data_IF_458936139963
#
_entry.id   IF_458936139963
#
_cell.length_a   1.000
_cell.length_b   1.000
_cell.length_c   1.000
_cell.angle_alpha   90.00
_cell.angle_beta   90.00
_cell.angle_gamma   90.00
#
_symmetry.space_group_name_H-M   'P 1'
#
loop_
_entity.id
_entity.type
_entity.pdbx_description
1 polymer ?
#
# COMPACT_ATOMS: atom_id res chain seq x y z
N UNK A 1 -0.98 -32.65 13.42
CA UNK A 1 -1.22 -31.70 11.98
C UNK A 1 -1.43 -33.08 11.26
N UNK A 2 -2.84 -32.73 11.01
CA UNK A 2 -3.44 -33.71 9.67
C UNK A 2 -3.06 -33.16 8.22
N UNK A 3 -2.85 -33.59 7.27
CA UNK A 3 -2.27 -33.42 5.91
C UNK A 3 -3.06 -33.93 5.27
N UNK A 4 -4.23 -33.19 4.67
CA UNK A 4 -5.78 -33.45 3.84
C UNK A 4 -5.25 -33.29 1.71
N UNK A 5 -5.21 -34.23 1.37
CA UNK A 5 -5.00 -33.93 -0.26
C UNK A 5 -6.21 -33.85 -0.65
N UNK A 6 -6.37 -32.71 -1.29
CA UNK A 6 -7.91 -32.76 -2.34
C UNK A 6 -7.27 -32.81 -3.63
N UNK A 7 -8.01 -33.41 -4.66
CA UNK A 7 -7.66 -34.09 -5.69
C UNK A 7 -8.82 -33.15 -6.54
N UNK A 8 -8.75 -32.04 -7.44
CA UNK A 8 -9.50 -31.46 -8.32
C UNK A 8 -10.28 -32.18 -9.39
N UNK A 9 -10.93 -32.52 -9.99
CA UNK A 9 -12.15 -33.14 -11.11
C UNK A 9 -11.41 -32.16 -12.25
N UNK A 10 -11.14 -31.23 -12.68
CA UNK A 10 -10.63 -30.53 -13.77
C UNK A 10 -9.01 -29.79 -12.98
N UNK A 11 -8.44 -29.06 -13.83
CA UNK A 11 -7.06 -28.22 -13.58
C UNK A 11 -7.61 -26.57 -13.38
N UNK A 12 -7.38 -25.87 -12.33
CA UNK A 12 -7.70 -25.15 -12.23
C UNK A 12 -6.43 -24.26 -11.99
N UNK A 13 -6.92 -23.06 -12.42
CA UNK A 13 -5.76 -21.76 -11.75
C UNK A 13 -5.66 -21.47 -10.68
N UNK A 14 -4.74 -20.60 -10.07
CA UNK A 14 -4.58 -20.27 -9.03
C UNK A 14 -6.07 -19.72 -8.11
N UNK A 15 -5.74 -18.76 -9.44
CA UNK A 15 -7.16 -17.24 -9.07
C UNK A 15 -8.36 -18.00 -8.96
N UNK A 16 -8.78 -19.09 -9.71
CA UNK A 16 -9.56 -19.78 -9.92
C UNK A 16 -10.08 -20.53 -8.36
N UNK A 17 -9.04 -21.17 -8.26
CA UNK A 17 -8.73 -22.22 -6.62
C UNK A 17 -8.94 -20.99 -5.34
N UNK A 18 -8.53 -19.93 -5.79
CA UNK A 18 -8.82 -18.69 -4.60
C UNK A 18 -9.84 -18.37 -4.23
N UNK A 19 -10.57 -18.40 -5.77
CA UNK A 19 -12.23 -17.61 -5.47
C UNK A 19 -12.70 -18.82 -4.99
N UNK A 20 -12.66 -20.18 -5.66
CA UNK A 20 -13.49 -21.08 -4.82
C UNK A 20 -13.70 -21.20 -3.39
N UNK A 21 -12.11 -21.11 -3.07
CA UNK A 21 -11.84 -21.61 -1.89
C UNK A 21 -13.00 -20.08 -0.38
N UNK A 22 -12.73 -19.05 -1.29
CA UNK A 22 -13.64 -17.63 -1.01
C UNK A 22 -15.25 -17.84 -0.84
N UNK A 23 -15.50 -18.61 -1.88
CA UNK A 23 -16.86 -18.88 -2.17
C UNK A 23 -17.47 -19.78 -0.54
N UNK A 24 -16.57 -20.72 -0.88
CA UNK A 24 -16.79 -22.25 0.15
C UNK A 24 -16.88 -21.63 1.76
N UNK A 25 -15.65 -20.87 1.92
CA UNK A 25 -15.35 -20.17 3.26
C UNK A 25 -16.83 -19.83 3.80
N UNK A 26 -16.97 -18.51 2.83
CA UNK A 26 -18.45 -17.67 3.63
C UNK A 26 -19.65 -18.65 3.52
N UNK A 27 -19.60 -19.31 2.68
CA UNK A 27 -20.91 -20.79 2.75
C UNK A 27 -20.76 -21.03 3.99
N UNK A 28 -19.81 -21.61 4.81
CA UNK A 28 -19.58 -22.32 6.17
C UNK A 28 -19.68 -21.06 6.80
N UNK A 29 -19.76 -20.06 6.68
CA UNK A 29 -19.53 -18.88 8.09
C UNK A 29 -17.85 -18.79 8.31
N UNK A 30 -17.05 -19.05 7.81
CA UNK A 30 -15.51 -18.87 7.80
C UNK A 30 -14.93 -18.25 7.06
N UNK A 31 -13.47 -17.49 7.61
CA UNK A 31 -12.94 -16.24 6.49
C UNK A 31 -11.82 -17.31 6.02
N UNK A 32 -11.51 -16.61 4.12
CA UNK A 32 -10.45 -16.92 3.85
C UNK A 32 -9.31 -15.67 3.62
N UNK A 33 -7.76 -15.89 4.12
CA UNK A 33 -7.17 -14.85 4.17
C UNK A 33 -5.39 -15.13 3.45
N UNK A 34 -5.07 -14.45 3.18
CA UNK A 34 -4.28 -14.69 1.94
C UNK A 34 -3.05 -13.07 2.11
N UNK A 35 -1.75 -13.43 1.89
CA UNK A 35 -1.13 -12.07 1.61
C UNK A 35 -0.99 -12.17 -0.68
N UNK A 36 -1.18 -11.18 -0.82
CA UNK A 36 -1.07 -11.07 -2.41
C UNK A 36 0.64 -10.23 -2.74
N UNK A 37 0.97 -10.76 -3.17
CA UNK A 37 2.31 -10.57 -3.63
C UNK A 37 2.61 -10.55 -5.10
N UNK A 38 3.22 -9.90 -6.26
CA UNK A 38 3.44 -9.70 -6.94
C UNK A 38 5.34 -10.35 -7.70
N UNK A 39 4.71 -11.13 -8.12
CA UNK A 39 6.90 -11.80 -8.52
C UNK A 39 7.01 -11.41 -9.97
N UNK A 40 7.83 -10.83 -9.62
CA UNK A 40 8.56 -10.99 -11.56
C UNK A 40 9.68 -11.86 -12.01
N UNK A 41 9.73 -12.68 -12.77
CA UNK A 41 10.62 -13.93 -13.09
C UNK A 41 11.82 -13.49 -14.09
N UNK A 42 12.66 -13.56 -13.69
CA UNK A 42 14.38 -12.77 -14.54
C UNK A 42 14.35 -12.98 -15.97
N UNK A 43 13.15 -14.03 -16.51
CA UNK A 43 13.47 -14.75 -18.04
C UNK A 43 13.11 -14.34 -19.10
N UNK A 44 11.37 -13.78 -18.18
CA UNK A 44 10.57 -13.72 -19.61
C UNK A 44 9.86 -12.47 -19.94
N UNK A 45 9.82 -11.70 -20.92
CA UNK A 45 9.80 -10.88 -21.60
C UNK A 45 8.38 -10.61 -21.11
N UNK A 46 7.37 -9.67 -20.25
CA UNK A 46 6.34 -9.81 -19.66
C UNK A 46 6.07 -11.05 -18.70
N UNK A 47 5.71 -10.88 -17.81
CA UNK A 47 4.95 -11.37 -16.76
C UNK A 47 5.28 -11.11 -14.87
N UNK A 48 5.40 -10.23 -14.74
CA UNK A 48 4.93 -9.77 -13.09
C UNK A 48 3.52 -10.78 -12.83
N UNK A 49 3.69 -11.67 -11.98
CA UNK A 49 2.70 -12.57 -11.59
C UNK A 49 2.03 -12.63 -10.12
N UNK A 50 0.63 -12.47 -10.24
CA UNK A 50 0.27 -12.41 -8.80
C UNK A 50 0.25 -13.62 -7.66
N UNK A 51 0.63 -14.08 -6.79
CA UNK A 51 1.09 -15.16 -5.60
C UNK A 51 0.07 -14.63 -4.75
N UNK A 52 -0.38 -15.49 -4.23
CA UNK A 52 -1.38 -15.78 -3.22
C UNK A 52 -0.79 -16.50 -1.68
N UNK A 53 0.02 -15.55 -1.32
CA UNK A 53 1.14 -16.69 0.08
C UNK A 53 0.54 -16.34 1.14
N UNK A 54 0.69 -17.99 2.47
CA UNK A 54 0.17 -17.79 3.03
C UNK A 54 -2.19 -18.04 2.85
N UNK A 55 -2.33 -18.74 2.16
CA UNK A 55 -3.72 -18.70 2.47
C UNK A 55 -3.95 -19.90 3.25
N UNK A 56 -5.10 -19.12 4.07
CA UNK A 56 -5.65 -20.03 5.03
C UNK A 56 -6.98 -19.79 5.06
N UNK A 57 -7.55 -20.75 5.72
CA UNK A 57 -8.88 -20.20 6.06
C UNK A 57 -9.35 -20.36 7.84
N UNK A 58 -10.11 -19.79 8.28
CA UNK A 58 -10.13 -19.44 9.77
C UNK A 58 -11.36 -19.15 10.18
N UNK A 59 -11.80 -19.76 11.32
CA UNK A 59 -13.11 -20.18 11.96
C UNK A 59 -13.17 -19.48 13.70
N UNK A 60 -13.04 -18.61 13.50
CA UNK A 60 -12.89 -18.00 15.49
C UNK A 60 -11.30 -17.92 15.54
N UNK A 61 -10.80 -18.51 16.47
CA UNK A 61 -9.69 -19.04 17.00
C UNK A 61 -8.83 -20.26 16.44
N UNK A 62 -9.25 -21.08 15.41
CA UNK A 62 -8.70 -22.15 14.37
C UNK A 62 -8.18 -21.68 12.94
N UNK A 63 -7.79 -22.01 12.58
CA UNK A 63 -7.40 -21.96 10.86
C UNK A 63 -6.23 -23.37 10.70
N UNK A 64 -6.56 -23.29 9.16
CA UNK A 64 -5.08 -24.06 8.56
C UNK A 64 -4.48 -23.84 7.28
N UNK A 65 -3.99 -23.79 7.39
CA UNK A 65 -3.29 -23.42 5.60
C UNK A 65 -3.40 -24.27 4.69
N UNK A 66 -3.46 -23.36 3.44
CA UNK A 66 -3.74 -24.05 2.00
C UNK A 66 -2.38 -24.40 1.13
N UNK A 67 -1.72 -25.00 0.97
CA UNK A 67 -0.57 -25.41 0.09
C UNK A 67 -0.65 -26.02 -0.75
N UNK A 68 -0.04 -25.67 -2.09
CA UNK A 68 0.18 -25.98 -3.55
C UNK A 68 0.22 -27.27 -3.93
N UNK A 69 0.50 -28.16 -4.87
CA UNK A 69 0.49 -29.27 -5.08
C UNK A 69 2.37 -29.56 -5.08
N UNK A 70 2.75 -28.22 -4.83
CA UNK A 70 4.50 -28.38 -4.45
C UNK A 70 4.73 -28.41 -2.50
N UNK A 71 3.52 -28.43 -1.89
CA UNK A 71 3.33 -27.96 -0.39
C UNK A 71 4.43 -26.68 -0.28
N UNK A 72 4.36 -25.47 -1.10
CA UNK A 72 4.93 -24.25 -0.43
C UNK A 72 3.37 -23.72 0.01
N UNK A 73 3.92 -22.72 0.86
CA UNK A 73 2.64 -21.58 1.31
C UNK A 73 1.94 -20.77 0.30
N UNK A 74 2.42 -20.93 -1.36
CA UNK A 74 2.28 -20.01 -2.07
C UNK A 74 1.47 -20.76 -3.36
N UNK A 75 0.20 -19.99 -3.78
CA UNK A 75 -0.59 -20.38 -4.93
C UNK A 75 -0.32 -19.19 -6.20
N UNK A 76 0.09 -19.16 -6.96
CA UNK A 76 0.51 -18.45 -8.09
C UNK A 76 -0.90 -18.73 -8.88
N UNK A 77 -1.22 -17.07 -9.40
CA UNK A 77 -2.54 -16.89 -9.64
C UNK A 77 -2.76 -17.01 -11.41
N UNK A 78 -2.01 -17.37 -11.78
CA UNK A 78 -1.77 -17.91 -13.09
C UNK A 78 -1.39 -19.70 -13.36
N UNK A 79 -0.86 -20.16 -12.60
CA UNK A 79 -0.65 -21.56 -12.71
C UNK A 79 -1.04 -22.79 -12.35
N UNK A 80 -1.70 -23.60 -12.83
CA UNK A 80 -2.83 -24.82 -12.91
C UNK A 80 -2.34 -25.98 -11.82
N UNK A 81 -3.49 -25.76 -11.17
CA UNK A 81 -3.42 -26.89 -10.14
C UNK A 81 -4.17 -28.15 -10.08
N UNK A 82 -4.08 -29.55 -10.21
CA UNK A 82 -4.93 -30.61 -10.17
C UNK A 82 -4.97 -30.72 -8.46
N UNK A 83 -4.28 -30.38 -7.85
CA UNK A 83 -4.83 -30.67 -6.48
C UNK A 83 -4.07 -29.44 -5.26
N UNK A 84 -4.66 -29.95 -4.23
CA UNK A 84 -4.16 -28.66 -3.40
C UNK A 84 -4.02 -29.60 -1.92
N UNK A 85 -3.42 -29.47 -0.92
CA UNK A 85 -2.94 -29.79 0.25
C UNK A 85 -3.48 -28.81 1.31
N UNK A 86 -4.44 -29.53 2.55
CA UNK A 86 -4.78 -28.84 3.59
C UNK A 86 -4.29 -29.16 4.92
N UNK A 87 -3.49 -28.43 5.49
CA UNK A 87 -2.15 -28.51 6.42
C UNK A 87 -3.73 -28.33 7.70
N UNK A 88 -4.05 -29.27 8.25
CA UNK A 88 -4.64 -28.67 9.41
C UNK A 88 -4.38 -29.21 10.92
N UNK A 89 -4.59 -28.61 11.76
CA UNK A 89 -3.65 -29.10 13.18
C UNK A 89 -4.75 -29.75 13.53
N UNK A 90 -4.31 -30.81 14.17
CA UNK A 90 -5.06 -31.45 14.67
C UNK A 90 -6.65 -31.34 15.71
N UNK A 91 -6.09 -30.38 17.12
CA UNK A 91 -6.84 -29.69 17.57
C UNK A 91 -8.79 -28.60 16.73
N UNK A 92 -8.14 -28.82 15.13
CA UNK A 92 -8.77 -28.02 14.55
C UNK A 92 -9.53 -28.33 13.71
N UNK A 93 -9.97 -29.65 13.30
CA UNK A 93 -10.07 -31.10 12.53
C UNK A 93 -11.51 -30.69 12.84
N UNK A 94 -12.05 -30.67 13.88
CA UNK A 94 -13.93 -30.90 14.12
C UNK A 94 -14.28 -29.30 13.62
N UNK A 95 -13.75 -27.66 14.16
CA UNK A 95 -14.46 -26.73 13.45
C UNK A 95 -14.29 -26.85 11.88
N UNK A 96 -13.54 -27.71 10.92
CA UNK A 96 -13.42 -27.66 9.80
C UNK A 96 -14.05 -28.73 9.23
N UNK A 97 -14.49 -29.50 9.83
CA UNK A 97 -15.12 -30.79 9.09
C UNK A 97 -16.29 -30.23 8.23
N UNK A 98 -17.04 -30.09 8.19
CA UNK A 98 -18.39 -29.48 7.43
C UNK A 98 -17.81 -28.80 6.11
N UNK A 99 -16.70 -27.96 5.90
CA UNK A 99 -15.74 -27.42 4.83
C UNK A 99 -14.85 -28.51 4.03
N UNK A 100 -14.35 -29.28 5.00
CA UNK A 100 -13.84 -30.15 4.51
C UNK A 100 -13.92 -31.40 3.56
N UNK A 101 -15.49 -32.13 4.10
CA UNK A 101 -16.41 -32.51 3.13
C UNK A 101 -16.90 -32.09 1.84
N UNK A 102 -16.74 -30.52 2.10
CA UNK A 102 -17.53 -29.70 0.70
C UNK A 102 -16.19 -29.42 -0.49
N UNK A 103 -14.86 -29.56 -0.45
CA UNK A 103 -14.02 -29.03 -0.72
C UNK A 103 -13.48 -30.27 -1.93
N UNK A 104 -14.34 -31.54 -1.91
CA UNK A 104 -13.77 -32.30 -3.40
C UNK A 104 -14.60 -31.50 -4.84
N UNK A 105 -15.72 -31.49 -5.00
CA UNK A 105 -16.34 -31.75 -6.17
C UNK A 105 -16.51 -30.07 -6.39
N UNK A 106 -16.89 -29.42 -5.12
CA UNK A 106 -17.42 -28.39 -5.17
C UNK A 106 -16.53 -27.17 -6.11
N UNK A 107 -15.42 -27.65 -5.39
CA UNK A 107 -14.42 -26.04 -6.14
C UNK A 107 -14.01 -26.02 -7.08
N UNK A 108 -14.96 -27.27 -8.05
CA UNK A 108 -14.54 -26.88 -9.73
C UNK A 108 -16.02 -26.50 -9.98
N UNK A 109 -17.14 -26.56 -9.57
CA UNK A 109 -18.26 -26.33 -9.70
C UNK A 109 -18.28 -24.77 -8.98
N UNK A 110 -17.67 -23.92 -8.23
CA UNK A 110 -17.17 -22.53 -7.93
C UNK A 110 -16.23 -21.92 -8.88
N UNK A 111 -15.66 -22.70 -9.44
CA UNK A 111 -14.81 -22.22 -10.03
C UNK A 111 -14.61 -21.68 -11.82
N UNK A 112 -16.38 -22.27 -12.03
CA UNK A 112 -16.99 -22.19 -12.96
C UNK A 112 -18.30 -21.30 -12.85
N UNK A 113 -18.60 -20.96 -12.32
CA UNK A 113 -19.98 -20.05 -11.52
C UNK A 113 -19.20 -18.76 -12.47
N UNK A 114 -19.64 -18.55 -13.30
CA UNK A 114 -19.93 -16.57 -13.97
C UNK A 114 -20.80 -15.79 -12.86
N UNK A 115 -19.90 -14.60 -12.60
CA UNK A 115 -21.16 -13.82 -11.39
C UNK A 115 -22.50 -13.32 -12.48
N UNK A 116 -23.37 -13.99 -12.71
CA UNK A 116 -24.69 -13.39 -12.85
C UNK A 116 -24.54 -12.46 -11.31
N UNK A 117 -24.98 -11.65 -11.60
CA UNK A 117 -24.94 -10.52 -10.06
C UNK A 117 -26.32 -10.59 -9.55
N UNK A 118 -26.09 -11.60 -8.92
CA UNK A 118 -27.32 -12.00 -8.21
C UNK A 118 -27.17 -11.05 -6.50
N UNK A 119 -27.40 -9.77 -6.23
CA UNK A 119 -27.85 -9.11 -5.10
C UNK A 119 -27.90 -10.38 -4.24
N UNK A 120 -27.02 -10.31 -3.52
CA UNK A 120 -26.94 -10.91 -1.95
C UNK A 120 -27.42 -9.67 -1.07
N UNK A 121 -28.74 -9.39 -0.44
CA UNK A 121 -29.11 -8.61 0.53
C UNK A 121 -27.57 -8.50 0.95
N UNK A 122 -26.88 -7.18 1.03
CA UNK A 122 -26.22 -6.64 1.83
C UNK A 122 -27.35 -5.92 2.96
N UNK A 123 -27.02 -5.92 4.07
CA UNK A 123 -27.67 -4.56 4.84
C UNK A 123 -27.03 -3.40 4.16
N UNK A 124 -28.12 -3.08 3.12
CA UNK A 124 -27.36 -1.52 2.87
C UNK A 124 -27.63 -0.45 3.80
N UNK A 125 -26.39 -0.24 4.59
CA UNK A 125 -25.82 0.99 4.45
C UNK A 125 -26.00 1.50 2.98
N UNK A 126 -26.89 2.56 3.60
CA UNK A 126 -27.51 3.44 2.36
C UNK A 126 -25.97 4.51 2.12
N UNK A 127 -25.25 3.80 0.77
CA UNK A 127 -24.42 4.09 0.13
C UNK A 127 -25.13 5.55 -1.20
N UNK A 128 -24.85 6.39 0.04
CA UNK A 128 -25.17 7.59 -1.07
C UNK A 128 -24.80 7.67 -2.57
N UNK A 129 -25.43 7.85 -3.07
CA UNK A 129 -24.99 8.02 -5.38
C UNK A 129 -24.22 8.84 -4.88
N UNK A 130 -23.33 8.71 -5.25
CA UNK A 130 -22.36 9.49 -5.81
C UNK A 130 -21.48 9.29 -6.90
N UNK A 131 -21.21 10.54 -7.59
CA UNK A 131 -20.09 10.15 -8.18
C UNK A 131 -19.00 11.47 -8.56
N UNK A 132 -18.07 10.96 -9.00
CA UNK A 132 -16.82 12.33 -8.64
C UNK A 132 -16.93 13.08 -9.86
N UNK A 133 -16.51 14.66 -9.76
CA UNK A 133 -16.90 15.50 -10.78
C UNK A 133 -15.53 15.21 -11.47
N UNK A 134 -15.94 15.54 -12.97
CA UNK A 134 -14.95 15.42 -14.51
C UNK A 134 -13.73 16.16 -13.88
N UNK A 135 -12.66 15.30 -14.56
CA UNK A 135 -11.79 15.81 -14.42
C UNK A 135 -11.08 17.28 -14.37
N UNK A 136 -10.31 17.70 -14.38
CA UNK A 136 -10.14 19.38 -14.37
C UNK A 136 -8.36 19.93 -15.03
N UNK A 137 -8.42 20.56 -15.80
CA UNK A 137 -7.58 21.34 -15.87
C UNK A 137 -6.24 21.69 -14.70
N UNK A 138 -5.41 20.88 -14.14
CA UNK A 138 -4.98 21.39 -12.64
C UNK A 138 -3.87 22.24 -13.29
N UNK A 139 -3.60 22.77 -14.39
CA UNK A 139 -2.09 23.84 -14.78
C UNK A 139 -2.88 25.52 -14.19
N UNK A 140 -4.06 25.44 -14.22
CA UNK A 140 -5.08 26.51 -13.48
C UNK A 140 -5.46 26.84 -12.50
N UNK A 141 -5.03 25.78 -11.52
CA UNK A 141 -5.49 25.66 -9.95
C UNK A 141 -5.92 24.09 -9.50
N UNK A 142 -5.34 23.79 -7.78
CA UNK A 142 -5.00 22.72 -7.65
C UNK A 142 -5.16 22.58 -6.09
N UNK A 143 -6.57 22.45 -5.85
CA UNK A 143 -6.85 22.32 -4.07
C UNK A 143 -6.65 20.89 -3.60
N UNK A 144 -6.08 21.07 -2.74
CA UNK A 144 -5.88 20.09 -1.38
C UNK A 144 -6.36 20.59 -0.38
N UNK A 145 -7.02 19.71 0.05
CA UNK A 145 -7.68 19.81 1.71
C UNK A 145 -6.46 18.31 2.35
N UNK A 146 -6.05 19.03 3.11
CA UNK A 146 -5.26 18.18 4.40
C UNK A 146 -6.13 17.73 5.75
N UNK A 147 -6.28 16.52 5.46
CA UNK A 147 -7.30 16.19 6.67
C UNK A 147 -6.07 15.54 7.55
N UNK A 148 -6.03 16.39 8.48
CA UNK A 148 -5.23 16.20 9.85
C UNK A 148 -5.63 15.68 11.50
N UNK A 149 -5.05 14.42 11.74
CA UNK A 149 -5.45 14.13 13.38
C UNK A 149 -3.97 13.85 13.77
N UNK A 150 -3.86 14.84 14.76
CA UNK A 150 -2.00 15.06 15.71
C UNK A 150 -0.74 16.21 14.74
N UNK A 151 0.04 15.31 15.34
CA UNK A 151 1.19 15.82 14.80
C UNK A 151 2.15 15.12 13.52
N UNK A 152 1.70 14.37 13.22
CA UNK A 152 1.96 13.27 11.50
C UNK A 152 1.52 14.35 10.86
N UNK A 153 0.09 14.90 10.59
CA UNK A 153 -0.24 15.40 9.57
C UNK A 153 -0.09 16.17 9.87
N UNK A 154 0.01 17.09 11.20
CA UNK A 154 0.44 19.21 10.94
C UNK A 154 2.27 19.36 10.34
N UNK A 155 3.10 18.08 11.06
CA UNK A 155 4.21 18.21 10.38
C UNK A 155 4.10 18.16 8.59
N UNK A 156 3.38 17.26 8.17
CA UNK A 156 3.06 16.96 6.73
C UNK A 156 2.94 18.20 6.39
N UNK A 157 1.51 18.76 6.57
CA UNK A 157 0.71 19.92 5.89
C UNK A 157 1.51 21.55 6.16
N UNK A 158 2.24 21.18 7.26
CA UNK A 158 3.72 22.44 6.92
C UNK A 158 4.67 22.28 6.60
N UNK A 159 5.43 20.99 5.99
CA UNK A 159 5.90 21.38 4.55
C UNK A 159 5.32 21.55 3.37
N UNK A 160 4.34 21.08 3.21
CA UNK A 160 3.28 21.35 1.89
C UNK A 160 2.73 22.59 1.50
N UNK A 161 2.77 23.72 2.99
CA UNK A 161 1.95 24.92 2.55
C UNK A 161 4.04 25.54 1.85
N UNK A 162 4.55 25.45 2.81
CA UNK A 162 5.99 25.70 2.05
C UNK A 162 6.35 25.54 1.25
N UNK A 163 6.13 24.34 0.53
CA UNK A 163 6.90 23.73 -1.12
C UNK A 163 6.07 23.89 -1.70
N UNK A 164 4.36 23.52 -1.75
CA UNK A 164 3.34 23.45 -2.98
C UNK A 164 3.88 24.56 -4.06
N UNK A 165 3.65 24.44 -5.19
CA UNK A 165 3.57 25.17 -6.23
C UNK A 165 2.65 26.53 -6.11
N UNK A 166 2.83 27.47 -6.78
CA UNK A 166 1.86 28.21 -6.94
C UNK A 166 0.72 28.38 -7.20
N UNK A 167 0.40 27.53 -7.98
CA UNK A 167 -1.04 26.96 -8.46
C UNK A 167 -2.06 26.40 -7.60
N UNK A 168 -1.26 25.69 -6.53
CA UNK A 168 -1.42 25.07 -5.10
C UNK A 168 -2.64 25.95 -4.30
N UNK A 169 -3.59 25.40 -3.91
CA UNK A 169 -4.36 25.67 -2.13
C UNK A 169 -4.31 24.95 -1.80
N UNK A 170 -3.26 25.11 -0.77
CA UNK A 170 -3.39 23.77 0.51
C UNK A 170 -4.14 24.17 1.42
N UNK A 171 -5.10 23.69 2.30
CA UNK A 171 -5.65 24.14 3.72
C UNK A 171 -5.84 22.42 4.26
N UNK A 172 -6.31 22.97 5.70
CA UNK A 172 -6.70 21.47 6.66
C UNK A 172 -7.72 21.59 7.26
N UNK A 173 -8.01 20.72 7.12
CA UNK A 173 -9.80 19.90 8.32
C UNK A 173 -9.11 19.31 9.08
N UNK A 174 -8.86 19.81 10.73
CA UNK A 174 -8.70 19.09 11.86
C UNK A 174 -9.92 18.18 12.36
N UNK A 175 -9.34 17.02 12.49
CA UNK A 175 -10.19 15.59 13.11
C UNK A 175 -9.69 15.54 14.72
N UNK A 176 -11.01 15.41 15.31
CA UNK A 176 -10.94 14.78 16.72
C UNK A 176 -10.05 13.54 16.68
N UNK A 177 -9.14 12.93 17.46
CA UNK A 177 -8.21 11.76 17.73
C UNK A 177 -9.71 11.04 18.80
N UNK A 178 -10.13 11.45 19.47
CA UNK A 178 -11.47 10.70 20.35
C UNK A 178 -12.87 10.32 19.04
N UNK A 179 -12.42 9.49 18.66
CA UNK A 179 -13.58 8.90 17.62
C UNK A 179 -13.81 7.40 18.36
N UNK A 180 -15.53 7.07 18.19
CA UNK A 180 -15.86 5.74 19.06
C UNK A 180 -14.88 4.40 17.68
N UNK A 181 -15.22 3.23 18.22
CA UNK A 181 -14.73 2.18 17.63
C UNK A 181 -15.86 1.94 15.76
N UNK A 182 -16.73 2.16 16.34
CA UNK A 182 -18.24 2.55 15.09
C UNK A 182 -18.35 3.48 15.52
N UNK A 183 -18.42 4.50 13.81
CA UNK A 183 -18.90 5.67 13.97
C UNK A 183 -20.90 5.41 12.96
N UNK A 184 -21.61 5.45 14.29
CA UNK A 184 -22.76 5.83 13.21
C UNK A 184 -23.69 6.88 12.65
N UNK A 185 -23.01 7.78 12.81
CA UNK A 185 -23.05 9.19 12.65
C UNK A 185 -22.21 9.76 12.04
N UNK A 186 -21.47 9.66 11.27
CA UNK A 186 -20.18 10.65 10.47
C UNK A 186 -20.01 11.98 10.39
N UNK A 187 -21.45 12.59 10.09
CA UNK A 187 -21.85 13.60 9.82
C UNK A 187 -21.39 14.43 11.13
N UNK A 188 -21.97 14.15 12.32
CA UNK A 188 -21.92 14.80 13.38
C UNK A 188 -20.04 14.71 14.04
N UNK A 189 -19.15 14.20 13.30
CA UNK A 189 -17.92 14.19 13.56
C UNK A 189 -17.05 15.01 12.86
N UNK A 190 -17.93 15.38 11.48
CA UNK A 190 -17.39 16.38 10.62
C UNK A 190 -17.78 18.05 11.11
N UNK A 191 -17.03 19.10 10.50
CA UNK A 191 -17.49 20.37 10.15
C UNK A 191 -19.02 20.24 9.46
N UNK A 192 -19.53 21.66 9.38
CA UNK A 192 -20.47 21.64 8.70
C UNK A 192 -20.85 22.21 7.24
N UNK A 193 -19.22 22.81 6.76
CA UNK A 193 -18.79 23.33 5.76
C UNK A 193 -17.54 22.68 5.54
N UNK A 194 -17.38 21.99 4.65
CA UNK A 194 -16.24 20.96 4.06
C UNK A 194 -16.13 21.70 2.46
N UNK A 195 -14.53 22.38 2.36
CA UNK A 195 -14.58 23.16 0.91
C UNK A 195 -14.46 22.25 -0.11
N UNK A 196 -14.64 22.31 -1.07
CA UNK A 196 -14.62 21.65 -2.48
C UNK A 196 -13.01 21.65 -2.43
N UNK A 197 -12.47 20.47 -3.01
CA UNK A 197 -11.45 20.04 -3.00
C UNK A 197 -11.30 19.39 -4.28
N UNK A 198 -9.74 19.40 -5.23
CA UNK A 198 -9.41 18.06 -5.93
C UNK A 198 -8.79 17.01 -5.17
N UNK A 199 -8.23 17.48 -4.34
CA UNK A 199 -7.12 15.65 -4.11
C UNK A 199 -7.57 16.31 -2.27
N UNK A 200 -8.20 15.29 -1.71
CA UNK A 200 -8.20 14.75 -0.61
C UNK A 200 -7.31 14.14 0.08
N UNK A 201 -5.71 14.87 1.03
CA UNK A 201 -4.65 14.04 1.57
C UNK A 201 -5.04 13.59 2.79
N UNK A 202 -5.47 12.36 2.98
CA UNK A 202 -5.89 11.51 4.36
C UNK A 202 -4.90 11.51 5.56
N UNK A 203 -4.18 12.53 6.52
CA UNK A 203 -3.46 12.32 7.29
C UNK A 203 -3.66 12.25 8.91
N UNK A 204 -4.48 10.48 9.30
CA UNK A 204 -5.07 10.15 10.09
C UNK A 204 -4.51 9.59 11.21
N UNK A 205 -4.25 9.78 12.24
CA UNK A 205 -3.31 8.87 13.39
C UNK A 205 -3.99 7.94 14.16
N UNK A 206 -5.05 7.65 13.96
CA UNK A 206 -5.92 6.58 14.28
C UNK A 206 -6.89 5.49 13.69
N UNK A 207 -7.00 4.08 14.06
CA UNK A 207 -7.66 3.17 13.35
C UNK A 207 -8.79 3.44 12.67
N UNK A 208 -10.01 4.33 13.70
CA UNK A 208 -10.84 4.84 13.59
C UNK A 208 -11.42 5.55 12.45
N UNK A 209 -9.99 6.73 12.28
CA UNK A 209 -10.56 7.58 11.72
C UNK A 209 -10.43 7.79 10.01
N UNK A 210 -9.99 6.08 9.44
CA UNK A 210 -10.63 6.00 8.24
C UNK A 210 -11.80 6.19 7.31
N UNK A 211 -12.72 4.98 8.62
CA UNK A 211 -14.33 5.59 8.65
C UNK A 211 -14.91 6.78 7.68
N UNK A 212 -14.28 8.08 8.35
CA UNK A 212 -14.40 9.35 7.90
C UNK A 212 -14.44 9.94 6.34
N UNK A 213 -13.80 8.90 5.84
CA UNK A 213 -13.34 9.38 4.00
C UNK A 213 -14.29 9.14 3.10
N UNK A 214 -14.78 8.09 2.94
CA UNK A 214 -16.06 8.31 2.41
C UNK A 214 -16.85 9.48 2.36
N UNK A 215 -17.03 10.02 3.04
CA UNK A 215 -18.42 11.32 3.86
C UNK A 215 -17.04 12.73 3.30
N UNK A 216 -16.31 12.75 3.82
CA UNK A 216 -15.30 13.75 3.49
C UNK A 216 -14.87 13.73 1.68
N UNK A 217 -14.73 12.99 1.13
CA UNK A 217 -14.50 12.49 -0.61
C UNK A 217 -15.67 13.06 -1.08
N UNK A 218 -17.41 12.92 -0.32
CA UNK A 218 -18.44 12.92 -0.87
C UNK A 218 -18.34 14.72 -0.60
N UNK A 219 -18.26 14.97 0.44
CA UNK A 219 -18.89 16.40 0.75
C UNK A 219 -17.45 17.52 0.49
N UNK A 220 -16.65 17.37 0.22
CA UNK A 220 -15.59 18.32 -0.44
C UNK A 220 -15.45 17.73 -2.26
N UNK A 221 -16.54 17.35 -2.48
CA UNK A 221 -16.34 16.82 -4.11
C UNK A 221 -14.97 16.38 -4.76
N UNK A 222 -14.39 15.76 -3.83
CA UNK A 222 -12.97 15.52 -4.11
C UNK A 222 -12.98 14.44 -5.01
N UNK A 223 -12.04 14.57 -6.49
CA UNK A 223 -11.64 14.15 -7.41
C UNK A 223 -10.49 12.63 -7.46
N UNK A 224 -9.72 12.99 -6.34
CA UNK A 224 -8.37 12.10 -5.60
C UNK A 224 -8.77 12.20 -4.42
N UNK A 225 -7.84 11.04 -4.31
CA UNK A 225 -7.77 10.66 -2.57
C UNK A 225 -5.83 9.91 -2.60
N UNK A 226 -5.78 10.62 -1.45
CA UNK A 226 -4.46 10.10 -1.12
C UNK A 226 -4.26 9.61 0.56
N UNK A 227 -4.40 8.41 0.90
CA UNK A 227 -4.33 8.01 2.04
C UNK A 227 -3.27 7.11 2.38
N UNK A 228 -2.19 7.67 3.09
CA UNK A 228 -0.99 6.78 3.15
C UNK A 228 -0.86 6.14 4.39
N UNK A 229 -0.27 4.96 4.05
CA UNK A 229 0.13 4.24 5.67
C UNK A 229 1.42 3.94 5.72
N UNK A 230 1.78 5.45 6.70
CA UNK A 230 3.10 5.31 7.57
C UNK A 230 2.72 4.32 9.00
N UNK A 231 1.69 4.30 9.71
CA UNK A 231 1.64 3.09 10.27
C UNK A 231 0.09 2.10 9.98
N UNK A 232 0.82 1.17 9.78
CA UNK A 232 -0.52 -0.19 9.50
C UNK A 232 -1.40 -0.54 10.43
N UNK A 233 -1.36 0.09 11.43
CA UNK A 233 -2.21 0.01 12.40
C UNK A 233 -3.31 1.04 12.59
N UNK A 234 -3.06 2.48 11.74
CA UNK A 234 -4.09 3.70 11.36
C UNK A 234 -5.05 3.24 10.67
N UNK A 235 -4.58 2.77 9.30
CA UNK A 235 -5.21 1.90 8.35
C UNK A 235 -5.06 0.16 8.16
N UNK A 236 -6.38 -0.30 8.23
CA UNK A 236 -6.01 -1.93 8.63
C UNK A 236 -6.27 -2.33 6.97
N UNK A 237 -4.92 -3.10 6.27
CA UNK A 237 -5.79 -3.61 4.91
C UNK A 237 -7.60 -4.21 4.57
N UNK A 238 -7.83 -4.29 5.53
CA UNK A 238 -9.74 -4.52 5.07
C UNK A 238 -10.16 -3.40 5.05
N UNK A 239 -9.81 -2.09 5.93
CA UNK A 239 -10.46 -1.15 5.42
C UNK A 239 -10.14 -0.07 4.54
N UNK A 240 -8.74 -0.23 4.04
CA UNK A 240 -8.12 -0.11 2.68
C UNK A 240 -9.07 -0.32 2.04
N UNK A 241 -9.20 -1.67 1.53
CA UNK A 241 -9.55 -2.64 0.71
C UNK A 241 -11.49 -2.10 0.50
N UNK A 242 -11.96 -1.82 1.89
CA UNK A 242 -13.53 -1.24 1.75
C UNK A 242 -13.34 0.10 0.60
N UNK A 243 -12.59 1.36 1.09
CA UNK A 243 -12.33 2.29 0.95
C UNK A 243 -12.23 2.03 -0.70
N UNK A 244 -11.44 1.15 -0.73
CA UNK A 244 -11.10 1.09 -2.02
C UNK A 244 -12.29 0.86 -3.43
N UNK A 245 -13.29 -0.01 -3.00
CA UNK A 245 -14.16 -0.36 -3.77
C UNK A 245 -15.39 0.66 -3.69
N UNK A 246 -15.30 1.36 -2.84
CA UNK A 246 -16.28 2.69 -2.33
C UNK A 246 -15.72 3.58 -3.68
N UNK A 247 -14.63 3.98 -3.83
CA UNK A 247 -13.16 4.57 -4.45
C UNK A 247 -13.92 4.22 -5.99
N UNK A 248 -13.56 3.30 -6.30
CA UNK A 248 -14.11 2.79 -7.63
C UNK A 248 -15.28 3.10 -7.91
N UNK A 249 -16.42 2.98 -7.19
CA UNK A 249 -17.52 2.89 -7.47
C UNK A 249 -18.13 4.38 -7.94
N UNK A 250 -17.70 5.16 -7.11
CA UNK A 250 -17.45 6.71 -7.32
C UNK A 250 -16.64 7.20 -8.37
N UNK A 251 -16.10 6.56 -8.81
CA UNK A 251 -14.89 7.04 -10.08
C UNK A 251 -13.80 8.24 -9.48
N UNK A 252 -13.71 7.98 -8.12
CA UNK A 252 -12.57 9.09 -7.33
C UNK A 252 -11.41 8.07 -7.93
N UNK A 253 -10.05 8.67 -7.83
CA UNK A 253 -9.03 8.49 -8.29
C UNK A 253 -8.38 8.33 -6.74
N UNK A 254 -7.41 7.29 -6.50
CA UNK A 254 -7.24 7.06 -5.12
C UNK A 254 -5.72 5.85 -4.93
N UNK A 255 -4.75 6.37 -4.01
CA UNK A 255 -3.58 5.48 -3.25
C UNK A 255 -3.54 5.68 -2.51
N UNK A 256 -3.37 4.42 -1.85
CA UNK A 256 -2.91 4.34 0.02
C UNK A 256 -0.98 3.99 -0.02
N UNK A 257 -0.18 4.61 -0.31
CA UNK A 257 1.40 4.39 -0.06
C UNK A 257 1.57 4.34 0.86
N UNK A 258 2.78 2.95 0.55
CA UNK A 258 2.56 2.66 2.35
C UNK A 258 4.43 2.24 2.17
N UNK A 259 5.65 2.87 2.32
CA UNK A 259 5.12 4.25 3.49
C UNK A 259 4.72 5.85 2.62
N UNK A 260 4.40 6.67 2.46
CA UNK A 260 3.97 7.65 2.24
C UNK A 260 4.97 7.97 1.17
N UNK A 261 6.43 8.17 1.62
CA UNK A 261 7.59 8.59 0.78
C UNK A 261 7.42 7.33 -0.30
N UNK A 262 6.83 6.38 -0.81
CA UNK A 262 6.27 5.43 -1.77
C UNK A 262 5.81 6.07 -2.78
N UNK A 263 5.25 6.93 -2.83
CA UNK A 263 3.88 7.48 -3.48
C UNK A 263 4.98 7.70 -4.81
N UNK A 264 4.77 7.31 -5.98
CA UNK A 264 5.18 7.31 -7.65
C UNK A 264 4.14 8.07 -8.33
N UNK A 265 4.06 8.55 -9.25
CA UNK A 265 2.71 8.89 -10.54
C UNK A 265 2.53 7.37 -10.87
N UNK A 266 0.87 6.82 -10.94
CA UNK A 266 0.31 5.83 -11.24
C UNK A 266 -0.70 5.72 -12.57
N UNK A 267 -0.01 7.11 -13.53
CA UNK A 267 -1.22 7.42 -14.39
C UNK A 267 -2.80 7.99 -14.15
N UNK A 268 -3.11 8.20 -12.78
CA UNK A 268 -4.28 8.61 -12.10
C UNK A 268 -3.74 10.48 -12.29
N UNK A 269 -4.92 10.87 -13.20
CA UNK A 269 -4.24 12.43 -13.29
C UNK A 269 -4.34 13.15 -11.94
N UNK A 270 -4.75 13.28 -11.81
CA UNK A 270 -5.27 13.92 -9.96
C UNK A 270 -4.10 13.68 -8.69
N UNK A 271 -3.64 12.05 -8.66
CA UNK A 271 -2.92 11.37 -7.91
C UNK A 271 -1.50 11.90 -8.23
N UNK A 272 -1.38 11.69 -9.74
CA UNK A 272 0.11 12.57 -10.52
C UNK A 272 0.27 13.61 -10.30
N UNK A 273 -0.77 14.60 -10.24
CA UNK A 273 -0.49 16.20 -10.42
C UNK A 273 0.51 16.23 -8.90
N UNK A 274 -0.27 15.53 -7.39
CA UNK A 274 0.79 15.61 -6.39
C UNK A 274 1.66 14.69 -6.36
N UNK A 275 1.69 13.70 -6.89
CA UNK A 275 2.90 13.13 -7.14
C UNK A 275 4.29 13.60 -8.10
N UNK A 276 3.87 14.34 -8.32
CA UNK A 276 4.90 15.60 -9.57
C UNK A 276 6.24 16.34 -8.23
N UNK A 277 5.39 16.73 -7.34
CA UNK A 277 5.95 17.44 -6.43
C UNK A 277 6.23 16.85 -4.69
N UNK A 278 5.51 15.99 -4.62
CA UNK A 278 5.52 15.63 -3.33
C UNK A 278 5.17 13.66 -3.43
N UNK A 279 6.15 13.17 -3.24
CA UNK A 279 6.57 11.53 -2.89
C UNK A 279 7.68 10.45 -3.19
N UNK A 280 7.75 9.86 -3.81
CA UNK A 280 9.15 9.15 -3.58
C UNK A 280 10.24 10.07 -4.13
N UNK A 281 11.05 10.18 -3.24
CA UNK A 281 12.34 11.32 -3.80
C UNK A 281 12.91 11.48 -5.32
N UNK A 282 12.96 12.31 -5.92
CA UNK A 282 13.61 12.76 -7.32
C UNK A 282 14.72 14.16 -6.75
N UNK A 283 16.40 13.20 -7.17
CA UNK A 283 16.68 14.84 -6.63
C UNK A 283 18.21 14.27 -8.21
N UNK A 284 18.61 15.55 -7.91
CA UNK A 284 19.75 15.89 -9.00
C UNK A 284 20.92 16.41 -8.00
N UNK A 285 22.44 16.04 -8.40
CA UNK A 285 23.24 16.09 -7.68
C UNK A 285 24.42 16.87 -8.57
N UNK A 286 24.90 17.89 -8.34
CA UNK A 286 25.92 18.94 -8.47
C UNK A 286 27.02 18.66 -8.47
N UNK A 287 28.43 18.73 -8.88
CA UNK A 287 29.26 18.23 -8.67
C UNK A 287 30.49 19.27 -8.76
N UNK A 288 31.06 19.46 -7.85
CA UNK A 288 32.90 19.77 -8.23
C UNK A 288 33.59 18.67 -8.39
N UNK A 289 34.54 18.81 -9.01
CA UNK A 289 35.45 18.21 -9.71
C UNK A 289 35.01 16.93 -9.85
N UNK A 290 33.78 16.54 -10.33
CA UNK A 290 33.44 15.60 -10.74
C UNK A 290 33.60 14.11 -9.41
N UNK A 291 33.73 14.72 -7.81
CA UNK A 291 33.94 14.19 -6.84
C UNK A 291 33.23 14.34 -5.33
N UNK A 292 32.72 15.63 -5.56
CA UNK A 292 32.24 16.23 -4.48
C UNK A 292 30.81 16.64 -4.64
N UNK A 293 29.71 16.56 -3.98
CA UNK A 293 28.49 16.98 -4.27
C UNK A 293 28.49 18.43 -3.99
N UNK A 294 28.43 19.68 -4.78
CA UNK A 294 28.48 21.25 -4.57
C UNK A 294 27.07 21.48 -3.93
N UNK A 295 26.02 20.57 -4.27
CA UNK A 295 24.80 21.33 -4.67
C UNK A 295 24.10 19.79 -4.90
N UNK A 296 22.23 19.95 -3.56
CA UNK A 296 21.39 18.50 -4.23
C UNK A 296 20.41 19.39 -4.41
N UNK A 297 20.01 19.05 -5.92
CA UNK A 297 18.59 20.04 -6.07
C UNK A 297 17.29 18.83 -5.95
N UNK A 298 16.49 19.32 -5.43
CA UNK A 298 15.10 18.55 -4.74
C UNK A 298 14.38 18.54 -6.20
N UNK A 299 14.09 18.00 -7.11
CA UNK A 299 13.37 18.23 -8.00
C UNK A 299 11.78 17.40 -7.60
N UNK A 300 11.48 16.78 -6.54
CA UNK A 300 10.58 15.97 -5.62
C UNK A 300 10.89 15.61 -4.49
N UNK A 301 10.02 16.10 -3.41
CA UNK A 301 10.48 16.11 -2.43
C UNK A 301 9.53 14.92 -1.49
N UNK A 302 9.95 14.53 -0.63
CA UNK A 302 8.94 13.38 0.43
C UNK A 302 7.84 14.51 0.90
N UNK A 303 6.53 13.92 1.41
CA UNK A 303 5.45 15.11 2.01
C UNK A 303 6.03 14.92 3.28
N UNK A 304 6.97 14.75 4.07
CA UNK A 304 7.14 14.87 5.52
C UNK A 304 8.38 16.09 5.27
N UNK A 305 9.45 16.43 4.32
CA UNK A 305 10.41 17.44 4.24
C UNK A 305 11.88 16.60 4.60
N UNK A 306 11.79 15.42 4.35
CA UNK A 306 12.91 14.59 5.01
C UNK A 306 14.17 14.58 3.65
N UNK A 307 13.60 14.46 2.77
CA UNK A 307 14.17 14.72 1.53
C UNK A 307 15.27 16.29 1.74
N UNK A 308 14.43 17.25 1.46
CA UNK A 308 14.96 18.34 1.91
C UNK A 308 15.88 19.11 3.02
N UNK A 309 15.93 18.14 4.10
CA UNK A 309 16.79 18.43 4.99
C UNK A 309 18.08 17.15 4.66
N UNK A 310 17.65 16.09 4.19
CA UNK A 310 18.71 15.13 3.83
C UNK A 310 19.80 15.85 2.95
N UNK A 311 19.14 17.22 1.69
CA UNK A 311 19.98 17.31 1.03
C UNK A 311 20.38 18.76 1.16
N UNK A 312 20.35 19.24 2.21
CA UNK A 312 20.85 20.28 2.98
C UNK A 312 22.20 19.67 3.67
N UNK A 313 21.89 18.62 4.33
CA UNK A 313 22.94 17.95 4.94
C UNK A 313 24.01 17.27 4.40
N UNK A 314 23.80 17.05 3.47
CA UNK A 314 25.27 16.32 1.99
C UNK A 314 25.76 16.91 1.30
N UNK A 315 25.37 18.64 1.43
CA UNK A 315 26.70 19.12 0.52
C UNK A 315 28.21 19.42 1.13
N UNK A 316 28.73 18.46 -0.05
CA UNK A 316 30.41 19.25 0.26
C UNK A 316 30.88 17.42 0.61
N UNK A 317 30.15 16.41 0.56
CA UNK A 317 30.40 15.07 1.24
C UNK A 317 31.11 14.64 -0.46
N UNK A 318 31.72 13.48 -0.24
CA UNK A 318 32.46 13.05 -1.20
C UNK A 318 31.31 12.04 -1.99
N UNK A 319 31.16 11.92 -3.43
CA UNK A 319 30.41 11.02 -4.11
C UNK A 319 30.74 9.27 -3.59
N UNK A 320 31.58 8.94 -3.25
CA UNK A 320 32.16 7.78 -2.98
C UNK A 320 31.31 7.50 -0.89
N UNK A 321 30.93 8.36 -0.64
CA UNK A 321 30.54 8.25 1.37
C UNK A 321 29.00 9.18 0.89
N UNK A 322 28.79 9.75 -0.11
CA UNK A 322 27.52 10.36 -0.20
C UNK A 322 26.16 9.56 0.35
N UNK A 323 26.17 8.49 0.07
CA UNK A 323 25.26 7.65 -0.28
C UNK A 323 25.16 7.15 1.38
N UNK A 324 26.03 6.63 2.21
CA UNK A 324 26.12 6.60 3.47
C UNK A 324 25.83 7.42 4.72
N UNK A 325 26.11 8.52 4.40
CA UNK A 325 26.06 10.08 4.63
C UNK A 325 24.39 10.11 4.73
N UNK A 326 24.01 10.27 3.74
CA UNK A 326 22.16 10.39 3.23
C UNK A 326 21.54 9.42 4.34
N UNK A 327 21.72 8.36 4.12
CA UNK A 327 21.45 7.40 4.77
C UNK A 327 21.54 7.43 6.25
N UNK A 328 22.26 7.88 7.09
CA UNK A 328 22.73 8.15 8.23
C UNK A 328 21.88 9.84 8.67
N UNK A 329 21.62 10.59 7.64
CA UNK A 329 20.84 11.47 7.76
C UNK A 329 19.62 11.51 7.70
N UNK A 330 19.24 10.35 7.09
CA UNK A 330 17.57 10.25 7.03
C UNK A 330 17.35 9.64 8.41
N UNK A 331 18.17 8.69 9.36
CA UNK A 331 18.03 7.79 10.58
C UNK A 331 18.34 9.45 11.29
N UNK A 332 18.81 10.93 11.37
CA UNK A 332 18.75 11.91 12.22
C UNK A 332 17.41 12.76 12.29
N UNK A 333 17.06 12.25 11.12
CA UNK A 333 15.14 13.07 11.08
C UNK A 333 14.62 12.01 11.56
N UNK A 334 13.50 13.05 12.21
CA UNK A 334 12.65 12.17 12.99
C UNK A 334 11.28 11.78 11.89
N UNK A 335 11.64 10.43 11.20
CA UNK A 335 10.90 9.83 10.51
C UNK A 335 9.47 9.66 11.39
N UNK A 336 8.46 9.75 9.89
CA UNK A 336 6.57 9.77 10.47
C UNK A 336 6.62 8.37 9.93
N UNK A 337 7.25 7.10 9.48
CA UNK A 337 7.16 5.62 9.10
C UNK A 337 7.14 4.88 10.40
N UNK A 338 6.45 4.20 11.21
CA UNK A 338 6.29 3.12 12.08
C UNK A 338 7.63 2.25 12.04
N UNK A 339 8.20 2.37 13.27
CA UNK A 339 9.29 1.56 13.69
C UNK A 339 8.50 0.04 13.85
N UNK A 340 7.35 -0.41 14.26
CA UNK A 340 7.06 -1.58 14.01
C UNK A 340 7.35 -2.57 12.88
N UNK A 341 7.38 -3.77 13.49
CA UNK A 341 7.67 -4.59 12.51
C UNK A 341 6.64 -5.03 11.35
N UNK A 342 6.69 -5.06 10.30
CA UNK A 342 5.41 -5.12 9.63
C UNK A 342 5.84 -6.88 9.42
N UNK A 343 4.89 -7.90 9.12
CA UNK A 343 4.79 -9.35 9.16
C UNK A 343 5.15 -9.70 7.60
N UNK A 344 4.43 -8.87 6.87
CA UNK A 344 4.83 -8.38 5.17
C UNK A 344 5.61 -8.29 4.61
N UNK A 345 6.63 -7.24 5.60
CA UNK A 345 7.86 -6.91 5.01
C UNK A 345 8.81 -7.70 5.90
N UNK A 346 8.72 -8.30 6.58
CA UNK A 346 9.51 -8.89 7.64
C UNK A 346 10.87 -7.74 8.10
N UNK A 347 10.06 -6.33 8.35
CA UNK A 347 10.99 -5.30 8.57
C UNK A 347 10.24 -3.71 8.85
N UNK A 348 10.68 -2.77 9.15
CA UNK A 348 9.56 -1.68 9.13
C UNK A 348 9.67 -0.66 8.26
N UNK A 349 8.65 0.09 8.13
CA UNK A 349 8.05 1.31 7.15
C UNK A 349 9.15 2.37 7.04
N UNK A 350 9.83 2.66 8.24
CA UNK A 350 11.04 3.45 8.85
C UNK A 350 12.71 2.87 8.00
N UNK A 351 12.52 1.34 8.15
CA UNK A 351 13.03 0.94 7.00
C UNK A 351 13.62 1.17 5.41
N UNK A 352 12.13 0.66 5.23
CA UNK A 352 11.54 0.77 4.08
C UNK A 352 11.78 2.41 3.25
N UNK A 353 11.66 3.52 4.31
CA UNK A 353 11.74 4.76 3.78
C UNK A 353 13.04 5.06 3.67
N UNK A 354 13.79 4.76 4.37
CA UNK A 354 15.22 4.74 4.54
C UNK A 354 15.91 4.32 3.38
N UNK A 355 15.80 2.99 3.13
CA UNK A 355 16.07 2.58 1.52
C UNK A 355 15.53 3.11 0.49
N UNK A 356 14.32 3.72 0.20
CA UNK A 356 13.66 4.49 -0.69
C UNK A 356 14.60 6.26 -0.74
N UNK A 357 15.30 6.51 0.54
CA UNK A 357 16.08 7.45 0.57
C UNK A 357 17.84 7.14 -0.16
N UNK A 358 18.35 6.16 0.43
CA UNK A 358 19.21 5.50 -0.38
C UNK A 358 19.89 5.16 -1.59
N UNK A 359 18.56 4.40 -2.41
CA UNK A 359 18.22 4.50 -3.54
C UNK A 359 18.43 5.92 -4.59
N UNK A 360 17.92 6.65 -4.03
CA UNK A 360 17.60 8.02 -4.89
C UNK A 360 19.21 8.17 -4.88
N UNK A 361 20.23 8.14 -3.61
CA UNK A 361 21.32 8.45 -3.83
C UNK A 361 22.53 7.94 -4.49
N UNK A 362 22.46 6.38 -4.63
CA UNK A 362 22.56 5.25 -5.33
C UNK A 362 23.17 5.71 -6.86
N UNK A 363 21.51 5.78 -7.47
CA UNK A 363 21.26 6.15 -8.45
C UNK A 363 22.03 7.38 -9.31
N UNK A 364 21.61 8.50 -8.56
CA UNK A 364 22.92 9.86 -8.99
C UNK A 364 24.30 9.20 -9.28
N UNK A 365 24.54 8.64 -7.83
CA UNK A 365 26.08 8.87 -7.84
C UNK A 365 26.75 7.79 -9.11
N UNK A 366 26.05 6.44 -9.18
CA UNK A 366 26.25 5.69 -10.49
C UNK A 366 26.66 6.51 -11.71
N UNK A 367 26.41 7.68 -12.12
CA UNK A 367 26.96 8.50 -13.56
C UNK A 367 28.18 8.35 -13.11
N UNK A 368 28.28 8.90 -11.78
CA UNK A 368 30.49 9.62 -11.66
C UNK A 368 30.90 7.99 -10.85
N UNK A 369 30.70 7.29 -10.08
CA UNK A 369 31.41 6.07 -9.84
C UNK A 369 31.54 5.11 -10.76
N UNK A 370 32.48 4.68 -11.99
CA UNK A 370 32.37 3.80 -12.69
C UNK A 370 32.69 2.66 -11.67
N UNK A 371 31.82 1.47 -11.72
CA UNK A 371 31.52 0.30 -10.69
C UNK A 371 33.52 -0.13 -10.85
N UNK A 372 34.33 0.40 -9.17
CA UNK A 372 35.50 -0.67 -9.28
C UNK A 372 34.55 -1.84 -9.20
N UNK A 373 35.27 -2.85 -10.25
CA UNK A 373 35.05 -4.58 -10.05
C UNK A 373 36.55 -4.47 -9.31
N UNK A 374 36.11 -4.54 -7.81
CA UNK A 374 37.36 -5.18 -6.83
C UNK A 374 37.04 -6.78 -7.54
N UNK A 375 38.49 -6.73 -7.82
CA UNK A 375 39.22 -8.59 -8.08
C UNK A 375 39.35 -8.96 -6.78
N UNK A 376 39.09 -9.60 -5.79
CA UNK A 376 39.27 -9.81 -4.87
C UNK A 376 40.58 -11.39 -5.33
N UNK A 377 41.17 -11.21 -4.85
CA UNK A 377 42.54 -12.12 -5.58
C UNK A 377 42.23 -12.87 -4.24
N UNK A 378 42.24 -14.22 -4.64
CA UNK A 378 41.72 -15.57 -4.07
C UNK A 378 43.31 -15.62 -2.91
N UNK A 379 44.31 -15.26 -3.40
CA UNK A 379 45.90 -15.41 -2.75
C UNK A 379 45.76 -14.45 -1.30
N UNK A 380 44.85 -13.69 -0.81
CA UNK A 380 44.79 -12.37 0.09
C UNK A 380 44.01 -13.50 1.51
N UNK A 381 43.21 -14.76 1.02
CA UNK A 381 42.88 -15.58 1.85
C UNK A 381 43.83 -16.66 2.11
N UNK A 382 44.93 -16.49 2.80
CA UNK A 382 45.84 -17.54 3.76
C UNK A 382 44.85 -17.73 5.18
#
# INVERSE_FOLDING_TARGET
MTVKKIVLSSELSGSEIVRALWILAKEHGMSLDYLPVTIAYANISSSERKVYCNVRISSGNAAFAISSSERNDAIDSECRYREIFLDIPDESIHAFSPLIESLGEKIVDYSVRELTTEKTETHEEKVDSYTAPSPRDYSIGFRVLVVVQGEYGNRIFKNLKKRAPPHWEVSALQVSKDLPTIIDDVAGYLPQEIPETDLLLFLSEGPNSPQLIPELVRRSKARGLIAPIDNSEWMPFGQANQISRIMDQWGVEYSFPRPFCSLDPIGKQTIDEFARWFGKPLIEIETKDNKTASNIKVIRGVPCGNTEYVAENVKGVRLDEIVEKAALTHHHYPCLASMKIEPDLNDTLMHASGFITKNVFEEQVKKYLKKKVGYLDPSQFR
#
